data_IF_380813042125
#
_entry.id   IF_380813042125
#
_cell.length_a   1.000
_cell.length_b   1.000
_cell.length_c   1.000
_cell.angle_alpha   90.00
_cell.angle_beta   90.00
_cell.angle_gamma   90.00
#
_symmetry.space_group_name_H-M   'P 1'
#
loop_
_entity.id
_entity.type
_entity.pdbx_description
1 polymer ?
#
# COMPACT_ATOMS: atom_id res chain seq x y z
N UNK A 1 3.79 6.50 6.95
CA UNK A 1 3.34 5.23 6.19
C UNK A 1 3.27 4.04 6.81
N UNK A 2 1.61 3.37 7.12
CA UNK A 2 1.63 2.30 7.30
C UNK A 2 0.67 1.77 6.60
N UNK A 3 1.30 -0.49 6.97
CA UNK A 3 0.77 -0.88 6.05
C UNK A 3 0.05 -2.42 6.56
N UNK A 4 -1.43 -2.04 6.44
CA UNK A 4 -2.13 -3.56 7.20
C UNK A 4 -2.95 -4.60 6.77
N UNK A 5 -1.93 -5.50 7.07
CA UNK A 5 -2.77 -6.65 6.57
C UNK A 5 -4.11 -6.86 6.82
N UNK A 6 -5.05 -7.01 5.76
CA UNK A 6 -6.30 -7.37 5.62
C UNK A 6 -7.02 -8.34 5.64
N UNK A 7 -6.39 -9.76 4.78
CA UNK A 7 -6.93 -10.71 4.31
C UNK A 7 -5.50 -12.04 4.51
N UNK A 8 -5.54 -13.11 4.14
CA UNK A 8 -4.58 -14.27 3.80
C UNK A 8 -4.14 -14.16 2.02
N UNK A 9 -3.30 -14.79 2.06
CA UNK A 9 -3.09 -14.55 0.76
C UNK A 9 -3.69 -15.46 -0.52
N UNK A 10 -4.05 -14.77 -1.24
CA UNK A 10 -4.85 -15.39 -2.07
C UNK A 10 -3.73 -16.14 -3.50
N UNK A 11 -4.08 -17.22 -3.63
CA UNK A 11 -3.27 -17.58 -4.87
C UNK A 11 -4.05 -18.13 -5.92
N UNK A 12 -3.04 -18.00 -6.92
CA UNK A 12 -3.81 -18.13 -9.05
C UNK A 12 -2.33 -18.84 -9.52
N UNK A 13 -2.87 -19.95 -9.87
CA UNK A 13 -1.91 -21.18 -10.18
C UNK A 13 -2.04 -20.73 -12.20
N UNK A 14 -0.97 -20.50 -12.74
CA UNK A 14 -1.17 -21.31 -14.12
C UNK A 14 -0.40 -21.82 -14.38
N UNK A 15 -0.48 -23.35 -15.27
CA UNK A 15 -0.33 -24.13 -15.62
C UNK A 15 -0.19 -24.06 -17.06
N UNK A 16 1.31 -23.45 -17.84
CA UNK A 16 1.60 -23.67 -19.13
C UNK A 16 2.35 -25.18 -19.35
N UNK A 17 2.50 -25.79 -20.34
CA UNK A 17 3.34 -26.74 -20.43
C UNK A 17 5.17 -26.34 -20.42
N UNK A 18 5.51 -24.51 -20.46
CA UNK A 18 6.99 -24.67 -20.37
C UNK A 18 7.27 -23.99 -19.04
N UNK A 19 5.80 -23.13 -18.50
CA UNK A 19 6.18 -22.49 -17.44
C UNK A 19 5.14 -22.76 -16.26
N UNK A 20 5.85 -22.97 -14.71
CA UNK A 20 4.77 -23.55 -14.00
C UNK A 20 4.51 -22.10 -12.94
N UNK A 21 3.93 -20.78 -13.10
CA UNK A 21 4.20 -19.68 -12.34
C UNK A 21 2.57 -19.39 -11.04
N UNK A 22 3.08 -19.39 -10.27
CA UNK A 22 2.23 -18.94 -8.81
C UNK A 22 2.21 -17.72 -8.61
N UNK A 23 1.26 -17.28 -8.94
CA UNK A 23 0.44 -15.61 -8.53
C UNK A 23 0.26 -16.16 -7.09
N UNK A 24 0.73 -15.23 -6.20
CA UNK A 24 0.31 -14.96 -4.76
C UNK A 24 0.14 -13.40 -4.50
N UNK A 25 -1.11 -13.25 -4.44
CA UNK A 25 -1.97 -11.81 -3.64
C UNK A 25 -1.92 -11.53 -2.50
N UNK A 26 -1.47 -10.60 -1.75
CA UNK A 26 -2.00 -10.31 -0.46
C UNK A 26 -2.86 -8.44 -0.27
N UNK A 27 -4.38 -8.71 0.56
CA UNK A 27 -4.46 -7.17 0.23
C UNK A 27 -3.79 -6.32 1.20
N UNK A 28 -3.49 -5.51 1.40
CA UNK A 28 -2.80 -4.66 2.47
C UNK A 28 -3.69 -3.12 2.18
N UNK A 29 -3.86 -2.60 3.59
CA UNK A 29 -4.21 -1.25 3.39
C UNK A 29 -3.33 -0.52 3.93
N UNK A 30 -3.15 0.66 3.03
CA UNK A 30 -1.56 1.93 3.08
C UNK A 30 -2.31 3.11 3.62
N UNK A 31 -1.84 3.62 4.53
CA UNK A 31 -2.26 4.82 5.62
C UNK A 31 -1.15 5.77 5.09
N UNK A 32 -1.59 6.55 4.49
CA UNK A 32 -0.20 7.88 4.22
C UNK A 32 -0.82 9.43 4.74
N UNK A 33 0.11 9.73 5.70
CA UNK A 33 -0.23 11.24 5.67
C UNK A 33 0.45 12.24 5.29
N UNK A 34 -0.38 13.08 4.88
CA UNK A 34 -0.29 13.54 3.56
C UNK A 34 -0.04 15.25 4.43
N UNK A 35 1.14 15.95 4.39
CA UNK A 35 1.16 17.36 5.18
C UNK A 35 0.92 18.76 3.77
N UNK A 36 0.67 19.65 4.10
CA UNK A 36 0.11 20.88 3.29
C UNK A 36 0.91 22.13 4.19
N UNK A 37 1.83 22.71 3.42
CA UNK A 37 2.39 23.96 4.05
C UNK A 37 1.94 25.23 3.20
N UNK A 38 2.10 26.38 3.74
CA UNK A 38 1.93 27.82 3.54
C UNK A 38 0.58 28.42 3.14
N UNK A 39 0.81 29.67 2.24
CA UNK A 39 -0.37 30.37 2.70
C UNK A 39 -2.17 29.42 1.89
N UNK A 40 -1.67 28.44 0.54
CA UNK A 40 -2.64 28.50 0.55
C UNK A 40 -2.83 26.33 1.11
N UNK A 41 -2.40 26.28 2.05
CA UNK A 41 -2.51 24.91 2.56
C UNK A 41 -4.07 24.30 3.13
N UNK A 42 -4.56 24.94 3.85
CA UNK A 42 -5.79 24.92 3.88
C UNK A 42 -6.91 24.32 2.51
N UNK A 43 -7.11 25.42 1.65
CA UNK A 43 -7.19 25.44 0.27
C UNK A 43 -6.93 23.79 -0.09
N UNK A 44 -5.48 24.03 -0.91
CA UNK A 44 -5.22 22.62 -0.66
C UNK A 44 -5.51 21.24 -0.60
N UNK A 45 -5.40 21.37 0.85
CA UNK A 45 -5.63 20.15 1.56
C UNK A 45 -7.18 19.61 1.46
N UNK A 46 -8.36 20.85 1.61
CA UNK A 46 -9.85 20.48 1.22
C UNK A 46 -9.47 20.22 -0.18
N UNK A 47 -8.83 20.65 -1.11
CA UNK A 47 -9.36 20.06 -2.36
C UNK A 47 -8.89 18.94 -2.80
N UNK A 48 -7.97 18.37 -1.95
CA UNK A 48 -7.62 17.03 -2.54
C UNK A 48 -8.76 15.94 -1.36
N UNK A 49 -8.87 15.95 -0.55
CA UNK A 49 -9.77 15.57 0.14
C UNK A 49 -11.12 15.22 -0.43
N UNK A 50 -11.50 16.72 -0.93
CA UNK A 50 -12.96 16.15 -1.93
C UNK A 50 -12.41 15.29 -3.22
N UNK A 51 -11.62 15.39 -3.76
CA UNK A 51 -11.15 14.71 -4.89
C UNK A 51 -10.94 13.67 -4.90
N UNK A 52 -10.17 13.11 -3.58
CA UNK A 52 -9.56 11.50 -2.71
C UNK A 52 -11.45 10.77 -2.75
N UNK A 53 -12.35 11.66 -2.28
CA UNK A 53 -13.49 11.22 -1.91
C UNK A 53 -14.71 10.88 -3.04
N UNK A 54 -14.88 11.55 -4.18
CA UNK A 54 -14.71 11.54 -5.51
C UNK A 54 -14.62 10.53 -6.30
N UNK A 55 -15.37 10.38 -7.21
CA UNK A 55 -15.38 9.09 -8.56
C UNK A 55 -13.64 9.45 -9.07
N UNK A 56 -13.62 10.92 -9.42
CA UNK A 56 -12.44 11.27 -10.49
C UNK A 56 -11.16 10.58 -9.51
N UNK A 57 -11.65 10.69 -8.09
CA UNK A 57 -10.15 10.23 -7.27
C UNK A 57 -9.83 8.30 -7.47
N UNK A 58 -10.92 7.75 -7.99
CA UNK A 58 -10.64 6.48 -8.48
C UNK A 58 -9.92 6.38 -9.18
N UNK A 59 -10.47 7.09 -10.48
CA UNK A 59 -10.08 7.06 -11.86
C UNK A 59 -8.54 7.32 -11.93
N UNK A 60 -8.42 8.06 -11.23
CA UNK A 60 -6.81 8.78 -11.30
C UNK A 60 -5.58 7.39 -10.70
N UNK A 61 -6.01 6.73 -9.80
CA UNK A 61 -4.95 5.52 -9.89
C UNK A 61 -4.97 4.27 -10.94
N UNK A 62 -4.22 3.57 -10.68
CA UNK A 62 -4.15 2.26 -11.38
C UNK A 62 -5.26 0.95 -10.65
N UNK A 63 -5.59 0.54 -11.31
CA UNK A 63 -6.65 -0.58 -10.40
C UNK A 63 -6.07 -1.67 -9.52
N UNK A 64 -4.64 -1.82 -8.80
CA UNK A 64 -4.45 -2.37 -8.21
C UNK A 64 -4.24 -1.22 -6.72
N UNK A 65 -4.31 -0.36 -6.97
CA UNK A 65 -4.47 0.87 -6.06
C UNK A 65 -5.85 1.71 -5.77
N UNK A 66 -6.69 1.54 -4.76
CA UNK A 66 -8.08 1.87 -4.74
C UNK A 66 -7.88 2.57 -3.48
N UNK A 67 -7.93 3.74 -3.31
CA UNK A 67 -8.51 4.79 -2.48
C UNK A 67 -9.38 4.49 -1.45
N UNK A 68 -9.82 4.29 -0.26
CA UNK A 68 -10.88 4.21 0.84
C UNK A 68 -10.93 5.40 1.06
N UNK A 69 -10.73 6.21 1.94
CA UNK A 69 -11.18 6.99 2.51
C UNK A 69 -9.84 8.05 3.14
N UNK A 70 -10.30 9.10 3.30
CA UNK A 70 -9.05 10.38 3.95
C UNK A 70 -10.11 11.12 5.17
N UNK A 71 -9.69 11.32 6.23
CA UNK A 71 -9.96 12.21 7.19
C UNK A 71 -9.74 13.52 7.09
N UNK A 72 -10.60 14.34 7.29
CA UNK A 72 -10.66 15.67 7.38
C UNK A 72 -9.62 16.60 7.98
N UNK A 73 -8.98 17.23 6.86
CA UNK A 73 -8.09 17.92 7.16
C UNK A 73 -8.10 18.76 8.52
N UNK A 74 -6.82 18.56 9.24
CA UNK A 74 -6.50 19.05 10.69
C UNK A 74 -5.09 20.07 10.27
N UNK A 75 -5.40 21.50 10.92
CA UNK A 75 -4.42 22.31 11.01
C UNK A 75 -3.63 21.91 12.28
N UNK A 76 -2.27 21.95 12.00
CA UNK A 76 -1.24 21.46 13.59
C UNK A 76 0.05 22.20 12.40
N UNK A 77 0.00 23.57 13.62
CA UNK A 77 0.93 24.57 12.92
C UNK A 77 2.55 23.68 13.41
N UNK A 78 3.37 24.40 12.80
CA UNK A 78 5.06 23.94 12.73
C UNK A 78 5.40 25.41 12.85
N UNK A 79 6.36 25.25 14.13
CA UNK A 79 7.35 25.95 14.28
C UNK A 79 8.70 26.16 13.61
N UNK A 80 9.37 26.85 12.99
CA UNK A 80 10.55 26.41 12.30
C UNK A 80 11.54 26.74 13.35
N UNK A 81 12.85 26.77 12.63
CA UNK A 81 14.22 27.20 13.29
C UNK A 81 14.34 28.69 13.44
N UNK A 82 13.46 29.52 13.11
CA UNK A 82 13.47 31.30 13.36
C UNK A 82 12.21 31.22 14.32
N UNK A 83 11.50 30.43 15.10
CA UNK A 83 10.48 30.16 15.94
C UNK A 83 9.35 30.92 15.10
N UNK A 84 9.09 30.73 13.76
CA UNK A 84 7.78 31.16 13.34
C UNK A 84 6.96 30.25 12.82
N UNK A 85 5.49 30.51 13.19
CA UNK A 85 4.65 29.86 12.49
C UNK A 85 4.27 29.33 11.31
N UNK A 86 4.84 28.49 10.66
CA UNK A 86 4.18 27.60 9.67
C UNK A 86 2.82 27.20 9.35
N UNK A 87 1.90 27.93 8.92
CA UNK A 87 0.74 27.00 8.53
C UNK A 87 1.30 25.64 7.88
N UNK A 88 0.93 24.87 8.47
CA UNK A 88 0.42 23.30 8.23
C UNK A 88 -0.83 22.87 8.59
N UNK A 89 -1.40 22.01 7.25
CA UNK A 89 -2.40 21.01 7.61
C UNK A 89 -2.66 19.28 6.82
N UNK A 90 -2.70 18.68 8.13
CA UNK A 90 -2.44 16.92 7.97
C UNK A 90 -3.69 16.51 8.04
N UNK A 91 -3.61 15.32 6.93
CA UNK A 91 -5.00 14.92 6.41
C UNK A 91 -3.79 13.44 6.37
N UNK A 92 -4.97 11.86 6.77
CA UNK A 92 -4.49 11.16 6.17
C UNK A 92 -5.25 10.45 5.51
N UNK A 93 -4.72 9.78 4.23
CA UNK A 93 -5.35 9.10 3.28
C UNK A 93 -5.38 7.25 3.42
N UNK A 94 -6.68 6.90 3.13
CA UNK A 94 -6.04 5.37 3.32
C UNK A 94 -6.08 4.78 1.45
N UNK A 95 -5.52 3.92 1.36
CA UNK A 95 -5.75 2.99 0.04
C UNK A 95 -6.02 1.44 0.37
N UNK A 96 -6.27 0.85 -0.63
CA UNK A 96 -6.50 -0.45 -0.79
C UNK A 96 -5.28 -0.87 -1.99
N UNK A 97 -4.33 -1.56 -1.12
CA UNK A 97 -3.28 -2.08 -2.12
C UNK A 97 -3.54 -3.52 -2.29
N UNK A 98 -2.80 -4.17 -3.57
CA UNK A 98 -2.63 -5.65 -3.93
C UNK A 98 -1.86 -5.77 -4.67
N UNK A 99 -0.64 -6.01 -4.08
CA UNK A 99 0.45 -6.21 -4.58
C UNK A 99 1.00 -7.94 -4.99
N UNK A 100 1.48 -8.22 -6.09
CA UNK A 100 1.11 -9.61 -6.37
C UNK A 100 3.22 -9.85 -6.72
N UNK A 101 3.14 -11.25 -6.07
CA UNK A 101 4.44 -11.53 -6.07
C UNK A 101 4.18 -13.40 -6.92
N UNK A 102 5.12 -13.13 -8.34
CA UNK A 102 5.13 -13.69 -8.96
C UNK A 102 6.08 -15.33 -8.63
N UNK A 103 6.19 -16.31 -8.11
CA UNK A 103 7.15 -17.47 -8.03
C UNK A 103 7.13 -18.14 -8.87
N UNK A 104 8.59 -19.05 -9.33
CA UNK A 104 8.17 -19.99 -10.68
C UNK A 104 8.37 -21.65 -9.04
N UNK A 105 7.27 -22.11 -9.61
CA UNK A 105 6.73 -23.77 -8.78
C UNK A 105 7.98 -24.54 -8.33
N UNK A 106 8.89 -24.60 -9.90
CA UNK A 106 10.01 -25.25 -9.55
C UNK A 106 10.68 -24.78 -8.67
N UNK A 107 10.97 -23.32 -8.24
CA UNK A 107 12.09 -22.85 -7.27
C UNK A 107 11.33 -23.39 -5.55
N UNK A 108 9.80 -23.53 -5.79
CA UNK A 108 9.20 -23.64 -4.56
C UNK A 108 9.15 -25.53 -4.04
N UNK A 109 9.41 -26.48 -4.68
CA UNK A 109 9.27 -27.68 -4.82
C UNK A 109 10.50 -27.78 -4.77
N UNK A 110 11.49 -27.58 -5.02
CA UNK A 110 13.53 -27.58 -5.38
C UNK A 110 13.46 -26.92 -3.87
N UNK A 111 13.23 -26.35 -3.00
CA UNK A 111 13.04 -25.41 -1.89
C UNK A 111 11.87 -26.34 -0.76
N UNK A 112 11.09 -26.59 -0.96
CA UNK A 112 10.46 -27.89 -0.19
C UNK A 112 11.31 -28.75 0.38
N UNK A 113 12.07 -29.89 -1.23
CA UNK A 113 12.75 -31.06 -1.29
C UNK A 113 13.75 -31.22 -0.57
N UNK A 114 14.94 -29.50 -0.37
CA UNK A 114 15.52 -29.05 0.03
C UNK A 114 15.14 -29.28 1.83
N UNK A 115 14.53 -28.72 2.10
CA UNK A 115 14.28 -28.53 3.63
C UNK A 115 14.12 -30.07 4.06
N UNK A 116 12.93 -30.92 3.38
CA UNK A 116 12.92 -32.25 3.58
C UNK A 116 13.65 -33.17 3.97
N UNK A 117 14.80 -33.27 2.92
CA UNK A 117 16.32 -33.48 3.18
C UNK A 117 17.24 -33.59 3.57
N UNK A 118 17.46 -31.91 4.31
CA UNK A 118 18.06 -31.29 5.62
C UNK A 118 17.66 -32.20 6.86
N UNK A 119 16.17 -31.90 7.11
CA UNK A 119 15.29 -32.54 8.11
C UNK A 119 15.87 -33.94 8.42
N UNK A 120 15.47 -34.92 7.06
CA UNK A 120 16.00 -36.08 7.20
C UNK A 120 17.14 -36.58 7.80
N UNK A 121 18.28 -35.88 6.83
CA UNK A 121 19.45 -36.01 6.97
C UNK A 121 20.53 -35.89 8.99
N UNK A 122 19.99 -34.49 9.46
CA UNK A 122 20.29 -34.59 10.75
C UNK A 122 19.97 -36.11 11.66
N UNK A 123 19.07 -36.81 11.55
CA UNK A 123 18.61 -38.24 12.01
C UNK A 123 18.70 -39.40 11.38
#
# INVERSE_FOLDING_TARGET
LKKTRLATNARIYTNTPDLKIKDVFQSLQLDIQLDFFGENSSQNAFRVSTLFRDYTGTDFFPKTIAPISCDDPVQSPLIDTEKQFVERWTMTAKFNIVPDTIIEQEFIEDFILRLYTDYYTKY
#
